data_IF_342476742916
#
_entry.id   IF_342476742916
#
_cell.length_a   1.000
_cell.length_b   1.000
_cell.length_c   1.000
_cell.angle_alpha   90.00
_cell.angle_beta   90.00
_cell.angle_gamma   90.00
#
_symmetry.space_group_name_H-M   'P 1'
#
loop_
_entity.id
_entity.type
_entity.pdbx_description
1 polymer ?
#
# COMPACT_ATOMS: atom_id res chain seq x y z
N UNK A 1 5.86 -2.59 12.05
CA UNK A 1 5.71 -1.23 10.92
C UNK A 1 3.83 -2.16 10.57
N UNK A 2 3.07 -1.23 10.38
CA UNK A 2 1.92 -1.35 9.54
C UNK A 2 1.90 -0.84 8.19
N UNK A 3 1.41 -1.41 7.42
CA UNK A 3 1.00 -1.56 5.42
C UNK A 3 -0.49 -1.36 5.48
N UNK A 4 -0.31 0.05 4.75
CA UNK A 4 -1.93 0.31 4.69
C UNK A 4 -2.05 -0.07 3.19
N UNK A 5 -2.26 -1.74 2.95
CA UNK A 5 -2.63 -2.06 1.51
C UNK A 5 -3.62 -2.02 0.99
N UNK A 6 -3.14 -1.71 -0.54
CA UNK A 6 -4.54 -1.22 -1.20
C UNK A 6 -5.81 -0.24 -0.96
N UNK A 7 -5.49 1.21 -0.18
CA UNK A 7 -5.61 2.15 0.18
C UNK A 7 -7.09 1.66 1.62
N UNK A 8 -6.57 0.62 2.33
CA UNK A 8 -7.63 0.49 3.29
C UNK A 8 -6.56 0.44 4.42
N UNK A 9 -6.92 1.32 5.51
CA UNK A 9 -6.04 1.48 6.74
C UNK A 9 -5.99 -0.41 7.47
N UNK A 10 -5.07 -0.48 8.27
CA UNK A 10 -4.80 -0.83 9.30
C UNK A 10 -5.39 -1.42 10.36
N UNK A 11 -5.47 -2.14 11.24
CA UNK A 11 -5.82 -2.01 12.11
C UNK A 11 -4.76 -1.36 13.61
N UNK A 12 -5.30 0.01 13.47
CA UNK A 12 -4.07 0.61 13.94
C UNK A 12 -4.20 0.76 15.28
N UNK A 13 -5.14 0.85 16.16
CA UNK A 13 -5.48 0.53 17.98
C UNK A 13 -5.01 -0.47 18.32
N UNK A 14 -5.02 -1.50 17.98
CA UNK A 14 -5.06 -2.92 17.95
C UNK A 14 -3.26 -2.99 18.14
N UNK A 15 -2.77 -2.60 16.49
CA UNK A 15 -1.04 -2.58 16.26
C UNK A 15 -0.85 -1.44 17.33
N UNK A 16 -1.17 -0.36 17.27
CA UNK A 16 -0.59 0.59 18.50
C UNK A 16 -0.34 0.28 19.82
N UNK A 17 -1.56 -0.64 20.64
CA UNK A 17 -1.89 -1.35 21.42
C UNK A 17 0.14 -2.37 21.51
N UNK A 18 0.12 -3.25 20.62
CA UNK A 18 0.75 -3.89 20.92
C UNK A 18 2.29 -3.27 20.80
N UNK A 19 2.38 -2.35 20.35
CA UNK A 19 3.61 -1.71 19.86
C UNK A 19 3.96 -0.77 21.67
N UNK A 20 3.26 -0.37 22.35
CA UNK A 20 3.02 0.19 23.31
C UNK A 20 3.49 -0.88 24.65
N UNK A 21 2.89 -1.96 24.50
CA UNK A 21 3.02 -3.14 25.54
C UNK A 21 4.83 -3.81 25.58
N UNK A 22 5.42 -3.43 24.14
CA UNK A 22 6.43 -4.01 23.57
C UNK A 22 7.49 -3.15 23.85
N UNK A 23 6.94 -1.67 24.09
CA UNK A 23 8.22 -0.49 23.83
C UNK A 23 8.77 -0.33 22.59
N UNK A 24 7.77 -0.70 21.57
CA UNK A 24 8.21 -0.94 20.14
C UNK A 24 7.69 0.47 19.56
N UNK A 25 8.45 0.92 18.63
CA UNK A 25 8.16 1.90 17.38
C UNK A 25 6.75 1.21 16.24
N UNK A 26 5.70 2.11 16.76
CA UNK A 26 4.69 1.86 15.13
C UNK A 26 5.53 3.00 13.77
N UNK A 27 5.78 2.53 12.71
CA UNK A 27 6.03 3.10 11.33
C UNK A 27 4.43 2.45 10.83
N UNK A 28 3.89 3.49 10.16
CA UNK A 28 3.21 3.38 8.69
C UNK A 28 3.47 3.74 7.47
N UNK A 29 3.80 2.39 6.80
CA UNK A 29 3.42 2.97 5.40
C UNK A 29 2.06 3.03 4.84
N UNK A 30 2.14 4.24 4.34
CA UNK A 30 0.80 5.25 3.62
C UNK A 30 1.25 4.73 1.92
N UNK A 31 1.93 4.16 1.91
CA UNK A 31 2.41 4.28 -0.10
C UNK A 31 1.61 4.14 -0.61
N UNK A 32 0.31 3.33 -0.25
CA UNK A 32 -0.71 2.70 -0.79
C UNK A 32 -2.17 3.52 -1.05
N UNK A 33 -2.14 4.61 0.15
CA UNK A 33 -3.20 5.19 0.82
C UNK A 33 -2.94 6.43 1.19
N UNK A 34 -2.68 7.03 0.58
CA UNK A 34 -2.36 8.58 0.52
C UNK A 34 -3.92 9.42 0.35
N UNK A 35 -4.36 10.42 1.91
CA UNK A 35 -5.44 10.09 1.72
C UNK A 35 -7.00 9.36 2.44
N UNK A 36 -6.19 8.33 3.10
CA UNK A 36 -7.27 7.88 4.26
C UNK A 36 -7.01 8.10 5.30
N UNK A 37 -8.16 7.55 6.29
CA UNK A 37 -8.06 8.15 7.94
C UNK A 37 -8.54 6.75 8.16
N UNK A 38 -8.27 6.68 9.64
CA UNK A 38 -8.41 5.68 10.82
C UNK A 38 -9.10 6.17 11.75
N UNK A 39 -10.47 5.95 12.09
CA UNK A 39 -11.71 6.74 13.31
C UNK A 39 -11.68 8.00 13.17
N UNK A 40 -11.37 8.76 11.98
CA UNK A 40 -11.08 10.47 11.92
C UNK A 40 -10.08 10.69 11.84
N UNK A 41 -8.72 10.39 12.24
CA UNK A 41 -7.54 10.42 11.85
C UNK A 41 -6.91 10.14 10.54
N UNK A 42 -6.33 11.10 10.07
CA UNK A 42 -5.27 10.91 8.97
C UNK A 42 -4.16 9.30 9.27
N UNK A 43 -4.38 8.51 8.61
CA UNK A 43 -2.91 7.87 8.22
C UNK A 43 -1.73 8.52 8.05
N UNK A 44 -0.70 7.61 8.91
CA UNK A 44 0.21 8.28 8.84
C UNK A 44 0.58 9.35 9.74
N UNK A 45 -0.22 9.45 10.93
CA UNK A 45 -0.62 10.19 12.15
C UNK A 45 -0.75 9.59 13.47
N UNK A 46 -1.11 8.63 13.38
CA UNK A 46 -0.96 7.69 14.89
C UNK A 46 0.00 6.73 15.27
N UNK A 47 1.19 6.25 14.24
CA UNK A 47 2.28 6.35 14.63
C UNK A 47 3.30 6.68 15.15
N UNK A 48 4.48 6.70 15.22
CA UNK A 48 5.53 7.76 15.46
C UNK A 48 6.10 8.45 13.84
N UNK A 49 5.76 7.72 12.93
CA UNK A 49 5.95 8.12 11.92
C UNK A 49 5.27 7.46 10.20
N UNK A 50 4.94 8.13 9.53
CA UNK A 50 3.93 7.57 8.16
C UNK A 50 4.95 8.07 6.90
N UNK A 51 5.37 7.33 6.19
CA UNK A 51 5.85 6.76 4.75
C UNK A 51 4.93 7.24 3.88
N UNK A 52 5.44 8.14 2.85
CA UNK A 52 3.94 8.15 1.48
C UNK A 52 4.93 8.05 0.21
N UNK A 53 4.31 7.26 -0.60
CA UNK A 53 5.19 7.35 -2.18
C UNK A 53 4.17 8.67 -2.88
N UNK A 54 4.69 9.04 -4.25
CA UNK A 54 3.77 9.62 -5.13
C UNK A 54 4.27 9.25 -6.51
N UNK A 55 4.81 8.23 -6.33
CA UNK A 55 5.13 7.32 -7.53
C UNK A 55 3.87 7.36 -8.67
N UNK A 56 4.35 6.54 -9.86
CA UNK A 56 3.23 7.12 -11.10
C UNK A 56 2.05 6.28 -11.15
N UNK A 57 2.21 5.03 -10.17
CA UNK A 57 0.76 4.43 -9.45
C UNK A 57 0.49 4.23 -8.12
N UNK A 58 0.43 5.85 -7.92
CA UNK A 58 -0.22 6.41 -6.35
C UNK A 58 -1.20 7.28 -6.43
N UNK A 59 -2.48 7.32 -5.58
CA UNK A 59 -3.23 7.62 -5.61
C UNK A 59 -3.01 9.22 -6.32
N UNK A 60 -2.24 9.82 -5.82
CA UNK A 60 -1.43 11.32 -6.47
C UNK A 60 -0.40 10.82 -6.69
N UNK A 61 0.06 11.27 -8.07
CA UNK A 61 1.78 11.50 -8.17
C UNK A 61 2.76 12.86 -8.44
N UNK A 62 3.37 12.61 -8.28
CA UNK A 62 4.58 13.61 -9.03
C UNK A 62 5.84 12.90 -10.17
N UNK A 63 5.34 12.02 -10.87
CA UNK A 63 6.44 10.93 -11.32
C UNK A 63 7.01 10.18 -10.52
N UNK A 64 7.69 10.42 -9.50
CA UNK A 64 8.56 10.16 -8.41
C UNK A 64 8.69 10.95 -7.26
N UNK A 65 8.67 10.94 -6.09
CA UNK A 65 8.49 11.08 -4.56
C UNK A 65 7.89 10.93 -3.69
N UNK A 66 8.41 11.11 -2.22
CA UNK A 66 8.45 10.44 -0.79
C UNK A 66 8.04 11.49 -0.20
N UNK A 67 6.89 11.03 1.19
CA UNK A 67 7.29 12.28 1.83
C UNK A 67 7.12 11.11 3.55
N UNK A 68 7.80 11.70 4.53
CA UNK A 68 7.67 11.13 5.79
C UNK A 68 7.18 12.33 6.82
N UNK A 69 6.13 12.14 6.89
CA UNK A 69 5.54 12.73 8.74
C UNK A 69 5.51 12.19 9.80
N UNK A 70 5.61 13.21 11.07
CA UNK A 70 5.63 12.79 12.51
C UNK A 70 5.68 14.10 13.02
N UNK A 71 5.21 14.04 14.30
CA UNK A 71 4.79 15.04 15.31
C UNK A 71 5.89 15.05 16.53
N UNK A 72 6.99 14.46 16.06
CA UNK A 72 8.30 13.88 16.87
C UNK A 72 9.14 15.04 15.98
N UNK A 73 9.17 16.18 16.53
CA UNK A 73 10.22 17.47 16.45
C UNK A 73 11.79 16.66 16.07
N UNK A 74 12.42 15.92 17.14
CA UNK A 74 13.91 15.84 17.08
C UNK A 74 14.21 14.67 15.91
N UNK A 75 13.04 14.03 15.61
CA UNK A 75 12.86 12.66 14.73
C UNK A 75 12.73 13.09 12.95
N UNK A 76 11.99 14.74 13.31
CA UNK A 76 11.71 15.76 12.18
C UNK A 76 13.02 15.88 11.68
N UNK A 77 14.15 16.72 12.76
CA UNK A 77 15.25 17.30 12.00
C UNK A 77 16.18 16.24 11.93
N UNK A 78 16.43 15.10 12.38
CA UNK A 78 17.02 13.53 12.27
C UNK A 78 16.49 13.41 10.45
N UNK A 79 15.17 13.35 10.06
CA UNK A 79 14.56 12.89 9.05
C UNK A 79 15.18 14.00 7.99
N UNK A 80 15.13 14.81 8.37
CA UNK A 80 15.74 15.76 7.47
C UNK A 80 16.98 16.23 6.92
N UNK A 81 17.97 15.85 7.88
CA UNK A 81 19.19 16.11 8.25
C UNK A 81 19.66 14.28 6.89
N UNK A 82 19.21 13.63 7.21
CA UNK A 82 19.46 12.62 6.21
C UNK A 82 19.02 12.64 4.86
N UNK A 83 17.82 13.11 4.66
CA UNK A 83 16.99 13.23 3.53
C UNK A 83 17.98 14.70 2.59
N UNK A 84 18.94 15.68 3.27
CA UNK A 84 19.72 17.01 2.63
C UNK A 84 21.18 16.86 3.23
N UNK A 85 21.92 15.71 3.18
CA UNK A 85 23.19 16.01 3.25
C UNK A 85 23.48 16.18 4.81
N UNK A 86 22.97 15.88 6.00
CA UNK A 86 23.02 16.48 7.30
C UNK A 86 22.50 17.87 7.18
N UNK A 87 22.00 18.60 6.75
CA UNK A 87 21.16 19.49 6.85
C UNK A 87 20.56 19.45 7.97
N UNK A 88 20.12 21.22 8.43
CA UNK A 88 18.77 21.25 9.36
C UNK A 88 18.12 22.06 8.52
N UNK A 89 16.62 21.77 8.76
CA UNK A 89 15.63 22.88 8.09
C UNK A 89 15.65 23.88 7.96
N UNK A 90 15.33 24.47 6.88
CA UNK A 90 14.93 26.09 7.00
C UNK A 90 16.40 26.59 6.90
N UNK A 91 17.44 26.28 6.33
CA UNK A 91 18.55 26.78 6.57
C UNK A 91 18.90 28.22 6.02
N UNK A 92 19.68 29.45 6.13
CA UNK A 92 19.94 30.40 5.43
C UNK A 92 21.21 30.41 4.76
N UNK A 93 21.75 30.76 4.02
CA UNK A 93 22.83 30.35 3.07
C UNK A 93 23.83 28.78 3.31
N UNK A 94 25.32 28.96 3.38
CA UNK A 94 26.03 28.53 3.59
C UNK A 94 26.50 28.00 5.09
N UNK A 95 25.94 27.19 5.70
CA UNK A 95 26.19 26.71 6.95
C UNK A 95 27.27 25.44 7.25
N UNK A 96 28.53 25.41 7.71
CA UNK A 96 29.39 24.87 7.90
C UNK A 96 29.56 24.29 9.27
N UNK A 97 30.16 23.18 10.01
CA UNK A 97 30.00 22.97 11.49
C UNK A 97 28.63 22.75 12.54
N UNK A 98 27.55 22.50 11.76
CA UNK A 98 26.20 22.45 12.60
C UNK A 98 25.47 21.21 12.25
N UNK A 99 26.32 19.77 11.29
CA UNK A 99 25.27 18.88 11.18
C UNK A 99 25.45 18.14 11.66
N UNK A 100 24.71 17.37 12.07
CA UNK A 100 23.52 16.25 13.55
C UNK A 100 24.68 15.00 13.05
N UNK A 101 24.43 14.71 11.83
CA UNK A 101 24.87 13.26 10.96
C UNK A 101 25.27 13.29 9.59
N UNK A 102 25.56 12.10 9.26
CA UNK A 102 26.16 11.89 7.55
C UNK A 102 24.36 11.71 7.22
N UNK A 103 24.26 12.63 5.79
CA UNK A 103 22.69 12.47 5.16
C UNK A 103 23.42 12.00 4.01
N UNK A 104 22.17 11.52 3.21
CA UNK A 104 22.36 11.32 1.71
C UNK A 104 21.65 12.52 0.68
N UNK A 105 21.09 12.39 -0.34
CA UNK A 105 20.74 13.32 -1.14
C UNK A 105 19.24 12.69 -1.82
N UNK A 106 18.03 13.06 -1.07
CA UNK A 106 16.82 12.37 -1.34
C UNK A 106 15.85 13.21 -2.11
N UNK A 107 16.57 14.97 -1.96
CA UNK A 107 15.40 15.90 -2.59
C UNK A 107 14.64 16.02 -3.29
N UNK A 108 13.41 16.38 -2.90
CA UNK A 108 12.50 16.26 -3.98
C UNK A 108 12.95 17.95 -5.03
N UNK A 109 12.49 17.74 -6.57
CA UNK A 109 12.51 18.94 -6.55
C UNK A 109 11.45 19.85 -6.78
N UNK A 110 11.83 21.31 -6.95
CA UNK A 110 10.29 22.19 -7.05
C UNK A 110 9.57 21.60 -8.49
N UNK A 111 9.47 21.15 -9.41
CA UNK A 111 9.01 21.16 -10.75
C UNK A 111 8.22 19.62 -10.21
N UNK A 112 8.52 18.87 -9.43
CA UNK A 112 7.84 17.78 -8.27
C UNK A 112 7.16 17.66 -7.63
N UNK A 113 7.62 19.12 -6.73
CA UNK A 113 6.59 19.44 -5.73
C UNK A 113 5.09 20.32 -6.16
N UNK A 114 5.56 21.47 -7.18
CA UNK A 114 4.90 22.01 -7.99
C UNK A 114 2.79 20.60 -8.73
N UNK A 115 4.03 19.82 -9.52
CA UNK A 115 2.96 18.65 -9.66
C UNK A 115 2.31 18.11 -8.76
N UNK A 116 2.83 17.75 -7.59
CA UNK A 116 2.09 17.11 -6.62
C UNK A 116 1.24 18.18 -5.79
N UNK A 117 1.28 19.33 -5.63
CA UNK A 117 1.01 20.47 -5.06
C UNK A 117 -0.52 20.63 -6.09
N UNK A 118 -0.46 20.47 -7.16
CA UNK A 118 -1.55 20.43 -8.22
C UNK A 118 -2.26 19.05 -7.72
N UNK A 119 -1.82 18.60 -7.20
CA UNK A 119 -2.55 16.90 -7.71
C UNK A 119 -3.31 17.04 -6.04
N UNK A 120 -2.59 17.41 -4.79
CA UNK A 120 -2.91 17.64 -3.71
C UNK A 120 -4.34 18.37 -3.72
N UNK A 121 -4.43 19.19 -4.26
CA UNK A 121 -5.81 20.23 -4.67
C UNK A 121 -6.70 19.40 -5.06
N UNK A 122 -7.09 18.41 -5.56
CA UNK A 122 -7.55 17.23 -6.38
C UNK A 122 -8.23 16.39 -5.47
N UNK A 123 -7.53 15.92 -4.58
CA UNK A 123 -7.49 14.86 -3.62
C UNK A 123 -8.92 14.20 -3.71
N UNK A 124 -10.05 15.19 -2.36
CA UNK A 124 -11.44 15.12 -2.29
C UNK A 124 -12.17 14.47 -3.83
N UNK A 125 -11.76 15.33 -4.99
CA UNK A 125 -12.33 14.80 -6.49
C UNK A 125 -11.76 13.30 -6.27
N UNK A 126 -10.87 13.08 -6.63
CA UNK A 126 -10.08 11.94 -6.60
C UNK A 126 -10.65 10.41 -5.83
N UNK A 127 -11.02 10.81 -4.49
CA UNK A 127 -11.30 9.85 -3.10
C UNK A 127 -12.59 9.81 -3.57
N UNK A 128 -13.57 11.00 -3.83
CA UNK A 128 -15.24 10.77 -4.12
C UNK A 128 -15.38 9.97 -5.16
N UNK A 129 -14.57 9.92 -6.37
CA UNK A 129 -14.93 9.45 -7.28
C UNK A 129 -14.58 8.02 -7.49
N UNK A 130 -13.20 7.59 -6.81
CA UNK A 130 -12.93 5.98 -6.61
C UNK A 130 -14.35 5.51 -5.54
N UNK A 131 -14.38 5.93 -4.84
CA UNK A 131 -15.38 5.55 -3.69
C UNK A 131 -16.78 5.11 -3.98
N UNK A 132 -17.55 6.08 -4.90
CA UNK A 132 -18.73 6.18 -5.73
C UNK A 132 -18.33 4.83 -6.64
N UNK A 133 -17.18 4.44 -7.76
CA UNK A 133 -16.76 3.63 -8.32
C UNK A 133 -16.70 2.24 -7.44
N UNK A 134 -16.16 2.39 -6.66
CA UNK A 134 -16.34 0.72 -5.51
C UNK A 134 -17.83 0.57 -5.67
N UNK A 135 -18.23 1.78 -4.60
CA UNK A 135 -19.47 1.55 -4.27
C UNK A 135 -20.33 0.48 -5.23
N UNK A 136 -20.74 1.28 -6.20
CA UNK A 136 -21.47 0.60 -7.44
C UNK A 136 -20.70 -0.59 -8.18
N UNK A 137 -19.61 -0.63 -8.24
CA UNK A 137 -18.95 -2.11 -9.06
C UNK A 137 -19.45 -3.29 -7.72
N UNK A 138 -19.05 -2.94 -6.05
CA UNK A 138 -19.46 -3.78 -5.43
C UNK A 138 -20.42 -4.05 -5.19
N UNK A 139 -21.63 -3.63 -5.47
CA UNK A 139 -23.41 -3.38 -5.81
C UNK A 139 -23.73 -4.59 -6.55
N UNK A 140 -22.63 -4.24 -7.80
CA UNK A 140 -23.33 -5.22 -8.95
C UNK A 140 -22.88 -6.40 -8.86
N UNK A 141 -22.12 -6.94 -8.04
CA UNK A 141 -21.85 -8.55 -7.81
C UNK A 141 -22.07 -9.34 -6.25
N UNK A 142 -22.01 -8.36 -5.05
CA UNK A 142 -22.86 -8.90 -3.77
C UNK A 142 -23.32 -9.58 -3.78
N UNK A 143 -24.68 -9.62 -4.98
CA UNK A 143 -25.55 -11.03 -4.81
C UNK A 143 -25.14 -12.39 -4.90
N UNK A 144 -23.64 -12.74 -5.36
CA UNK A 144 -23.11 -13.50 -6.05
C UNK A 144 -22.80 -14.81 -5.30
N UNK A 145 -23.54 -15.84 -5.13
CA UNK A 145 -23.29 -16.95 -3.79
C UNK A 145 -21.79 -17.18 -3.64
N UNK A 146 -21.18 -17.33 -2.41
CA UNK A 146 -20.01 -17.77 -2.08
C UNK A 146 -19.20 -16.52 -2.39
N UNK A 147 -19.40 -15.41 -3.14
CA UNK A 147 -18.42 -14.47 -3.06
C UNK A 147 -18.36 -13.74 -1.47
N UNK A 148 -16.96 -13.47 -0.64
CA UNK A 148 -16.62 -12.81 0.01
C UNK A 148 -15.81 -11.81 -0.33
N UNK A 149 -15.62 -9.98 0.58
CA UNK A 149 -14.68 -9.25 0.21
C UNK A 149 -13.72 -9.32 1.21
N UNK A 150 -13.18 -8.33 1.15
CA UNK A 150 -12.12 -7.81 1.84
C UNK A 150 -12.59 -7.38 3.10
N UNK A 151 -12.35 -7.36 4.19
CA UNK A 151 -13.00 -6.29 5.46
C UNK A 151 -12.33 -4.67 4.98
N UNK A 152 -13.05 -3.67 5.01
CA UNK A 152 -12.24 -2.59 4.97
C UNK A 152 -12.82 -2.26 6.81
N UNK A 153 -11.40 -1.90 7.00
CA UNK A 153 -11.40 -1.31 8.79
C UNK A 153 -11.96 -0.23 8.98
N UNK A 154 -12.21 0.98 8.08
CA UNK A 154 -12.85 1.99 8.39
C UNK A 154 -14.08 2.94 7.53
N UNK A 155 -14.88 1.95 6.52
CA UNK A 155 -15.32 2.08 5.76
C UNK A 155 -15.65 3.68 5.44
N UNK A 156 -15.30 5.13 6.01
CA UNK A 156 -15.65 5.91 5.58
C UNK A 156 -14.29 6.60 5.39
N UNK A 157 -13.06 5.74 6.01
CA UNK A 157 -11.47 6.25 5.94
C UNK A 157 -10.72 5.72 4.71
N UNK A 158 -11.14 4.55 3.80
CA UNK A 158 -10.62 4.18 2.71
C UNK A 158 -10.75 4.86 1.80
N UNK A 159 -9.30 4.74 0.88
CA UNK A 159 -9.24 5.36 -0.52
C UNK A 159 -10.03 5.26 -1.42
N UNK A 160 -10.23 3.65 -1.34
CA UNK A 160 -11.05 2.97 -2.12
C UNK A 160 -10.61 2.44 -3.29
N UNK A 161 -9.02 2.39 -3.56
CA UNK A 161 -8.34 2.14 -4.94
C UNK A 161 -8.51 1.15 -5.78
N UNK A 162 -8.81 -0.01 -4.45
CA UNK A 162 -8.72 -1.49 -5.35
C UNK A 162 -10.34 -1.95 -4.49
N UNK A 163 -10.73 -2.90 -5.35
CA UNK A 163 -12.08 -4.29 -4.50
C UNK A 163 -11.48 -5.02 -4.63
N UNK A 164 -11.49 -6.00 -3.38
CA UNK A 164 -10.62 -7.20 -3.59
C UNK A 164 -11.70 -8.21 -3.25
N UNK A 165 -11.99 -9.10 -4.12
CA UNK A 165 -12.90 -10.13 -4.03
C UNK A 165 -12.11 -11.71 -3.84
N UNK A 166 -12.93 -12.22 -2.39
CA UNK A 166 -12.32 -13.45 -1.95
C UNK A 166 -13.68 -14.70 -2.44
N UNK A 167 -12.89 -15.42 -2.71
CA UNK A 167 -13.92 -16.66 -3.59
C UNK A 167 -14.00 -18.05 -2.48
N UNK A 168 -14.59 -18.98 -2.81
CA UNK A 168 -14.54 -19.69 -1.76
C UNK A 168 -13.42 -21.16 -1.65
N UNK A 169 -12.69 -21.04 -2.79
CA UNK A 169 -11.45 -21.76 -3.10
C UNK A 169 -10.32 -21.18 -4.02
N UNK A 170 -9.28 -21.63 -3.84
CA UNK A 170 -8.19 -21.34 -5.19
C UNK A 170 -8.57 -21.68 -6.36
N UNK A 171 -9.29 -22.60 -6.49
CA UNK A 171 -9.37 -23.11 -8.35
C UNK A 171 -10.11 -22.56 -8.94
N UNK A 172 -11.21 -22.29 -8.25
CA UNK A 172 -12.70 -21.11 -8.71
C UNK A 172 -11.75 -20.01 -8.77
N UNK A 173 -11.04 -19.42 -8.15
CA UNK A 173 -10.26 -17.98 -8.54
C UNK A 173 -9.21 -17.75 -9.25
N UNK A 174 -8.68 -19.03 -9.55
CA UNK A 174 -7.67 -19.17 -10.81
C UNK A 174 -8.49 -19.38 -12.08
N UNK A 175 -9.73 -19.84 -12.25
CA UNK A 175 -10.70 -19.79 -13.52
C UNK A 175 -11.18 -18.88 -13.20
N UNK A 176 -11.63 -18.44 -12.82
CA UNK A 176 -12.13 -16.85 -13.10
C UNK A 176 -11.35 -15.41 -13.41
N UNK A 177 -10.05 -15.56 -12.84
CA UNK A 177 -8.82 -14.75 -13.12
C UNK A 177 -8.31 -14.93 -14.51
N UNK A 178 -8.01 -16.01 -15.27
CA UNK A 178 -7.39 -15.98 -16.14
C UNK A 178 -8.49 -15.71 -17.17
N UNK A 179 -10.03 -16.33 -17.23
CA UNK A 179 -10.88 -15.66 -18.22
C UNK A 179 -11.15 -14.40 -17.91
N UNK A 180 -10.81 -13.51 -17.11
CA UNK A 180 -10.76 -11.89 -16.44
C UNK A 180 -9.30 -11.34 -17.27
N UNK A 181 -8.56 -12.00 -17.54
CA UNK A 181 -6.82 -11.70 -17.75
C UNK A 181 -6.64 -10.91 -17.07
N UNK A 182 -6.69 -11.64 -15.88
CA UNK A 182 -5.90 -11.17 -14.40
C UNK A 182 -5.57 -12.17 -13.72
N UNK A 183 -4.71 -12.41 -12.58
CA UNK A 183 -4.68 -13.33 -11.63
C UNK A 183 -5.14 -12.97 -10.01
N UNK A 184 -5.00 -14.58 -9.68
CA UNK A 184 -5.50 -13.72 -8.18
C UNK A 184 -3.92 -13.47 -7.37
N UNK A 185 -4.61 -12.60 -6.25
CA UNK A 185 -3.64 -12.28 -5.62
C UNK A 185 -2.26 -12.55 -4.85
N UNK A 186 -2.05 -14.09 -5.11
CA UNK A 186 -0.50 -14.64 -4.53
C UNK A 186 0.19 -14.86 -6.03
N UNK A 187 -0.26 -14.49 -7.08
CA UNK A 187 0.13 -14.51 -8.60
C UNK A 187 0.79 -13.13 -8.66
N UNK A 188 0.93 -11.97 -7.74
CA UNK A 188 0.62 -10.49 -7.89
C UNK A 188 2.26 -10.58 -7.50
N UNK A 189 3.09 -9.62 -8.32
CA UNK A 189 4.30 -9.54 -8.32
C UNK A 189 5.31 -9.19 -6.78
N UNK A 190 5.71 -8.47 -6.28
CA UNK A 190 6.74 -7.70 -5.23
C UNK A 190 5.81 -7.52 -4.03
N UNK A 191 4.26 -7.67 -4.15
CA UNK A 191 3.83 -7.51 -3.00
C UNK A 191 3.23 -8.80 -2.15
N UNK A 192 3.20 -9.77 -2.90
CA UNK A 192 3.67 -10.71 -1.57
C UNK A 192 4.55 -11.34 -1.37
N UNK A 193 5.32 -11.68 -0.26
CA UNK A 193 6.50 -12.23 0.36
C UNK A 193 6.73 -13.46 -0.34
N UNK A 194 5.61 -14.39 -0.99
CA UNK A 194 6.72 -15.86 -1.46
C UNK A 194 7.31 -15.18 -2.93
N UNK A 195 7.09 -13.82 -3.34
CA UNK A 195 7.39 -13.82 -4.67
C UNK A 195 8.59 -12.55 -4.28
N UNK A 196 9.12 -12.37 -3.26
CA UNK A 196 10.27 -11.71 -2.75
C UNK A 196 11.43 -12.27 -2.83
N UNK A 197 12.42 -12.83 -4.03
CA UNK A 197 13.26 -13.53 -3.88
C UNK A 197 14.58 -12.84 -3.32
N UNK A 198 14.50 -11.42 -2.62
CA UNK A 198 15.54 -10.52 -1.99
C UNK A 198 15.49 -11.46 -0.84
N UNK A 199 14.11 -11.40 0.09
CA UNK A 199 13.80 -12.16 0.67
C UNK A 199 13.94 -13.35 1.10
N UNK A 200 13.69 -14.42 0.49
CA UNK A 200 13.78 -15.49 0.53
C UNK A 200 14.86 -16.32 0.43
N UNK A 201 16.01 -15.33 -0.43
CA UNK A 201 17.35 -15.49 -0.91
C UNK A 201 18.30 -14.95 0.08
N UNK A 202 18.03 -14.38 0.66
CA UNK A 202 18.67 -13.17 1.62
C UNK A 202 19.44 -12.17 1.64
N UNK A 203 19.34 -11.98 0.30
CA UNK A 203 20.22 -11.05 -0.73
C UNK A 203 20.13 -9.61 -0.13
N UNK A 204 21.26 -9.00 -0.04
CA UNK A 204 21.58 -7.61 1.10
C UNK A 204 22.70 -7.07 0.13
N UNK A 205 22.66 -5.64 0.18
CA UNK A 205 23.89 -5.11 0.49
C UNK A 205 25.43 -4.95 0.63
N UNK A 206 24.92 -5.37 2.11
CA UNK A 206 25.92 -5.08 3.69
C UNK A 206 26.77 -6.66 3.38
N UNK A 207 28.32 -6.42 3.19
CA UNK A 207 29.31 -7.80 3.05
C UNK A 207 29.17 -8.53 4.64
N UNK A 208 28.41 -7.88 5.30
CA UNK A 208 28.16 -8.63 6.89
C UNK A 208 27.12 -9.92 6.94
N UNK A 209 26.11 -9.53 6.11
CA UNK A 209 24.69 -9.93 6.01
C UNK A 209 23.62 -9.45 6.34
N UNK A 210 23.74 -8.04 6.83
CA UNK A 210 22.77 -7.35 7.75
C UNK A 210 21.80 -7.53 6.71
N UNK A 211 20.24 -7.50 6.90
CA UNK A 211 19.45 -7.79 8.13
C UNK A 211 19.59 -9.07 8.33
N UNK A 212 19.79 -10.19 7.98
CA UNK A 212 20.13 -11.56 7.87
C UNK A 212 20.76 -12.19 8.26
N UNK A 213 21.99 -12.36 8.52
CA UNK A 213 23.20 -13.24 9.13
C UNK A 213 23.78 -11.65 9.81
N UNK A 214 23.44 -10.49 10.44
CA UNK A 214 23.79 -9.82 10.59
C UNK A 214 25.06 -10.11 11.96
N UNK A 215 26.19 -9.98 12.02
CA UNK A 215 26.97 -10.16 13.36
C UNK A 215 26.48 -9.42 14.55
N UNK A 216 25.79 -8.42 14.54
CA UNK A 216 25.50 -7.59 15.37
C UNK A 216 23.79 -8.10 16.13
N UNK A 217 23.43 -8.77 15.61
CA UNK A 217 22.04 -9.16 15.72
C UNK A 217 22.11 -10.35 16.66
N UNK A 218 21.81 -10.40 18.23
CA UNK A 218 21.76 -11.19 19.51
C UNK A 218 20.69 -11.84 18.76
N UNK A 219 19.94 -11.89 18.46
CA UNK A 219 18.35 -12.59 18.59
C UNK A 219 18.35 -13.86 18.06
N UNK A 220 19.28 -14.67 17.35
CA UNK A 220 18.68 -16.12 16.87
C UNK A 220 18.65 -15.40 15.29
N UNK A 221 18.80 -17.11 14.42
CA UNK A 221 18.65 -17.04 13.46
C UNK A 221 17.16 -16.52 12.49
N UNK A 222 17.15 -15.56 11.70
CA UNK A 222 15.75 -15.35 11.00
C UNK A 222 15.83 -15.64 9.55
N UNK A 223 14.79 -16.92 9.47
CA UNK A 223 14.25 -17.73 8.40
C UNK A 223 13.17 -17.05 7.54
N UNK A 224 13.16 -17.68 6.64
CA UNK A 224 11.80 -17.04 5.23
C UNK A 224 12.05 -18.26 4.30
N UNK A 225 10.86 -18.81 4.18
CA UNK A 225 10.46 -19.75 3.00
C UNK A 225 9.31 -19.69 2.46
N UNK A 226 8.86 -20.16 1.48
CA UNK A 226 7.64 -20.04 0.69
C UNK A 226 6.31 -20.81 1.87
N UNK A 227 5.20 -20.38 1.71
CA UNK A 227 4.68 -21.49 2.88
C UNK A 227 4.26 -21.28 4.06
N UNK A 228 5.45 -19.74 4.53
CA UNK A 228 5.54 -19.91 6.28
C UNK A 228 3.98 -18.78 6.69
N UNK A 229 3.39 -18.33 5.94
CA UNK A 229 2.28 -17.89 6.51
C UNK A 229 0.83 -18.50 5.67
N UNK A 230 0.52 -19.71 6.36
CA UNK A 230 -0.64 -20.54 5.84
C UNK A 230 -1.95 -19.42 5.83
N UNK A 231 -2.05 -18.33 6.59
CA UNK A 231 -3.57 -18.28 6.54
C UNK A 231 -3.05 -16.58 5.82
N UNK A 232 -1.96 -16.23 5.30
CA UNK A 232 -1.81 -15.43 3.88
C UNK A 232 -1.92 -15.75 2.71
N UNK A 233 -1.33 -17.26 2.30
CA UNK A 233 -1.22 -17.60 1.28
C UNK A 233 -2.22 -18.56 0.70
N UNK A 234 -3.47 -18.82 2.19
CA UNK A 234 -4.82 -19.32 1.44
C UNK A 234 -5.73 -17.97 1.39
N UNK A 235 -5.48 -17.09 2.43
CA UNK A 235 -6.61 -15.88 1.34
C UNK A 235 -5.83 -15.18 0.54
N UNK A 236 -4.50 -15.10 -0.33
CA UNK A 236 -4.23 -14.30 -1.48
C UNK A 236 -4.12 -15.51 -2.47
N UNK A 237 -4.24 -16.65 -2.48
CA UNK A 237 -4.49 -17.70 -3.62
C UNK A 237 -5.94 -17.77 -3.72
N UNK A 238 -7.42 -17.10 -3.30
CA UNK A 238 -8.54 -17.52 -3.69
C UNK A 238 -8.55 -15.85 -3.67
N UNK A 239 -8.21 -14.38 -3.55
CA UNK A 239 -8.67 -13.32 -3.58
C UNK A 239 -7.95 -12.82 -5.03
N UNK A 240 -9.03 -11.81 -5.69
CA UNK A 240 -8.66 -11.10 -7.10
C UNK A 240 -8.83 -9.67 -6.74
N UNK A 241 -8.18 -8.79 -7.01
CA UNK A 241 -8.14 -7.74 -7.11
C UNK A 241 -8.33 -7.04 -8.08
N UNK A 242 -9.67 -6.03 -8.06
CA UNK A 242 -10.46 -5.84 -9.42
C UNK A 242 -9.86 -4.04 -9.15
N UNK A 243 -9.42 -3.26 -10.11
CA UNK A 243 -8.68 -1.95 -10.26
C UNK A 243 -9.99 -1.04 -10.32
N UNK A 244 -10.15 0.27 -9.24
CA UNK A 244 -10.85 0.70 -9.29
C UNK A 244 -10.55 2.21 -10.08
N UNK A 245 -9.37 2.71 -9.92
CA UNK A 245 -8.62 3.29 -10.18
C UNK A 245 -7.08 3.82 -10.59
N UNK A 246 -6.48 2.70 -9.94
CA UNK A 246 -5.00 2.27 -9.36
C UNK A 246 -4.97 1.37 -10.30
N UNK A 247 -4.42 0.99 -11.59
CA UNK A 247 -4.18 -0.06 -12.55
C UNK A 247 -3.06 -0.26 -12.12
N UNK A 248 -1.87 -1.47 -11.50
CA UNK A 248 -0.69 -1.47 -11.09
C UNK A 248 -0.49 -3.14 -11.34
N UNK A 249 -0.17 -4.01 -12.37
CA UNK A 249 0.21 -4.95 -12.89
C UNK A 249 0.79 -5.99 -11.00
N UNK A 250 1.27 -5.16 -10.88
CA UNK A 250 2.37 -5.41 -9.61
C UNK A 250 0.99 -5.96 -8.48
N UNK A 251 0.06 -5.56 -8.69
CA UNK A 251 -0.93 -5.60 -7.70
C UNK A 251 -2.03 -6.89 -8.00
N UNK A 252 -1.80 -7.47 -9.17
CA UNK A 252 -2.88 -8.33 -9.92
C UNK A 252 -4.18 -7.35 -10.15
N UNK A 253 -3.98 -6.39 -10.58
CA UNK A 253 -5.23 -5.49 -10.75
C UNK A 253 -5.05 -4.92 -12.00
N UNK A 254 -4.77 -6.29 -13.37
CA UNK A 254 -5.38 -5.75 -14.67
C UNK A 254 -6.65 -5.78 -15.17
N UNK A 255 -7.61 -6.32 -13.97
CA UNK A 255 -9.25 -6.24 -14.72
C UNK A 255 -9.71 -4.73 -13.19
N UNK A 256 -10.86 -4.87 -14.29
CA UNK A 256 -11.46 -3.39 -13.17
C UNK A 256 -12.29 -1.88 -14.50
N UNK A 257 -11.91 -1.00 -13.62
CA UNK A 257 -11.79 0.44 -14.06
C UNK A 257 -10.53 1.32 -13.59
N UNK A 258 -10.75 2.35 -14.11
CA UNK A 258 -9.66 3.59 -14.23
C UNK A 258 -9.93 4.94 -13.81
N UNK A 259 -9.39 5.50 -13.63
CA UNK A 259 -9.90 6.92 -13.15
C UNK A 259 -10.54 8.14 -13.91
N UNK A 260 -10.62 7.70 -15.05
CA UNK A 260 -11.05 8.01 -16.06
C UNK A 260 -12.36 7.42 -16.60
N UNK A 261 -12.83 6.58 -16.16
CA UNK A 261 -13.81 5.75 -16.25
C UNK A 261 -15.74 6.03 -15.66
N UNK A 262 -16.34 6.28 -16.09
CA UNK A 262 -17.77 6.87 -15.33
C UNK A 262 -18.73 5.72 -15.08
N UNK A 263 -19.93 5.96 -14.82
CA UNK A 263 -21.10 4.65 -14.24
C UNK A 263 -21.30 3.66 -15.07
N UNK A 264 -21.33 4.22 -16.35
CA UNK A 264 -21.49 3.33 -17.65
C UNK A 264 -20.59 1.86 -17.69
N UNK A 265 -19.48 2.61 -17.24
CA UNK A 265 -18.28 1.61 -17.75
C UNK A 265 -17.74 0.45 -16.72
N UNK A 266 -17.70 1.10 -15.14
CA UNK A 266 -18.14 0.72 -13.93
C UNK A 266 -19.28 -0.48 -13.80
N UNK A 267 -20.51 -0.13 -14.18
CA UNK A 267 -21.31 -1.30 -14.65
C UNK A 267 -20.97 -2.60 -15.42
N UNK A 268 -20.73 -2.24 -16.75
CA UNK A 268 -20.58 -2.78 -17.95
C UNK A 268 -19.28 -4.29 -17.19
N UNK A 269 -18.45 -3.40 -16.74
CA UNK A 269 -17.00 -3.98 -16.09
C UNK A 269 -17.88 -5.10 -14.58
N UNK A 270 -18.87 -4.86 -14.13
CA UNK A 270 -19.36 -5.29 -12.90
C UNK A 270 -20.15 -6.69 -13.44
N UNK A 271 -21.10 -6.61 -14.64
CA UNK A 271 -21.77 -7.27 -15.46
C UNK A 271 -20.63 -8.41 -15.99
N UNK A 272 -19.28 -8.08 -17.07
CA UNK A 272 -18.40 -8.83 -17.07
C UNK A 272 -18.01 -9.70 -15.67
N UNK A 273 -17.34 -9.15 -15.24
CA UNK A 273 -16.73 -10.08 -13.82
C UNK A 273 -18.21 -10.95 -13.48
N UNK A 274 -19.41 -10.78 -13.44
CA UNK A 274 -20.41 -11.49 -13.19
C UNK A 274 -20.64 -12.42 -13.69
N UNK A 275 -20.83 -12.42 -15.43
CA UNK A 275 -21.03 -13.55 -15.91
C UNK A 275 -19.74 -14.26 -16.29
N UNK A 276 -18.50 -13.88 -15.50
CA UNK A 276 -17.79 -15.09 -15.87
C UNK A 276 -17.60 -15.52 -14.23
N UNK A 277 -17.45 -15.15 -12.97
CA UNK A 277 -18.10 -15.63 -11.36
C UNK A 277 -18.46 -16.42 -11.58
N UNK A 278 -20.30 -16.71 -12.31
CA UNK A 278 -21.36 -17.41 -12.13
C UNK A 278 -20.93 -18.48 -12.74
N UNK A 279 -19.84 -18.47 -13.95
CA UNK A 279 -19.28 -19.32 -14.30
C UNK A 279 -18.74 -20.71 -13.88
N UNK A 280 -18.13 -20.29 -13.09
CA UNK A 280 -17.41 -21.26 -12.17
C UNK A 280 -17.78 -21.38 -10.71
N UNK A 281 -18.84 -20.64 -10.16
CA UNK A 281 -19.23 -20.93 -8.72
C UNK A 281 -21.09 -21.46 -8.55
N UNK A 282 -21.10 -21.97 -9.50
CA UNK A 282 -22.25 -22.94 -10.12
C UNK A 282 -22.00 -24.28 -9.35
#
# INVERSE_FOLDING_TARGET
MAVHMLGNPARLDELKAIAEEHGLLLIEDCAQAFGASYHGRPIGSIGHAGCFSFNIFKTITSGDGGMVITDDEEAYHRFFAFHDQGHKPLRKGVEVGERPLIGLDFRMTELQAAVLLAQLRKLEVILSHLRENKRRFKEGISDIPGLEFREVTDPRGECATILTVIFPDAETAHKVAEELGTRVVAGSGWHVYSNMEQILNKLTVTPEGCPFTCPYYKGGEVRYWKGMLPQTDDLLSRSINISIGVSDPGLGSAFGVTMRDGPDEVERKAEEFRRVAMKYLS
#
